data_IF_060644358941
#
_entry.id   IF_060644358941
#
_cell.length_a   1.000
_cell.length_b   1.000
_cell.length_c   1.000
_cell.angle_alpha   90.00
_cell.angle_beta   90.00
_cell.angle_gamma   90.00
#
_symmetry.space_group_name_H-M   'P 1'
#
loop_
_entity.id
_entity.type
_entity.pdbx_description
1 polymer ?
#
# COMPACT_ATOMS: atom_id res chain seq x y z
N UNK A 1 62.51 46.03 -45.49
CA UNK A 1 61.01 46.25 -44.46
C UNK A 1 60.84 44.99 -44.01
N UNK A 2 60.89 44.42 -42.57
CA UNK A 2 60.14 43.18 -42.45
C UNK A 2 59.11 43.05 -41.60
N UNK A 3 57.20 42.80 -42.56
CA UNK A 3 56.58 43.03 -41.66
C UNK A 3 56.42 41.37 -41.12
N UNK A 4 55.82 42.38 -40.21
CA UNK A 4 55.71 41.21 -38.13
C UNK A 4 54.50 40.36 -38.53
N UNK A 5 54.38 39.50 -38.60
CA UNK A 5 53.02 38.29 -38.72
C UNK A 5 52.64 38.30 -36.95
N UNK A 6 51.91 39.05 -36.69
CA UNK A 6 51.32 38.89 -35.85
C UNK A 6 49.87 37.72 -35.57
N UNK A 7 50.35 36.51 -34.12
CA UNK A 7 49.37 36.03 -34.18
C UNK A 7 48.25 35.43 -33.93
N UNK A 8 47.39 35.51 -35.04
CA UNK A 8 45.95 35.21 -34.64
C UNK A 8 45.34 34.47 -33.32
N UNK A 9 45.12 35.61 -32.56
CA UNK A 9 44.62 34.92 -31.32
C UNK A 9 43.23 33.86 -31.97
N UNK A 10 43.45 32.44 -31.28
CA UNK A 10 42.25 31.84 -31.53
C UNK A 10 41.59 31.95 -30.61
N UNK A 11 40.67 32.73 -30.76
CA UNK A 11 39.06 33.04 -29.99
C UNK A 11 38.04 31.60 -30.18
N UNK A 12 38.08 30.53 -28.76
CA UNK A 12 37.79 29.80 -29.27
C UNK A 12 36.19 30.11 -29.13
N UNK A 13 35.54 29.54 -30.06
CA UNK A 13 34.16 29.68 -29.93
C UNK A 13 33.25 28.43 -29.79
N UNK A 14 33.89 28.00 -28.34
CA UNK A 14 32.90 26.72 -27.25
C UNK A 14 31.98 27.15 -26.55
N UNK A 15 31.18 28.22 -26.08
CA UNK A 15 30.72 28.46 -25.44
C UNK A 15 28.86 28.38 -25.16
N UNK A 16 28.69 28.55 -26.61
CA UNK A 16 27.55 28.37 -26.81
C UNK A 16 26.34 26.76 -26.52
N UNK A 17 27.61 25.98 -26.72
CA UNK A 17 26.70 24.54 -26.97
C UNK A 17 26.87 23.93 -25.65
N UNK A 18 27.52 24.73 -24.44
CA UNK A 18 27.49 24.06 -22.86
C UNK A 18 26.74 25.14 -21.66
N UNK A 19 26.24 26.08 -22.50
CA UNK A 19 25.32 27.10 -21.93
C UNK A 19 23.64 26.12 -21.13
N UNK A 20 23.24 25.44 -22.86
CA UNK A 20 21.71 25.09 -22.25
C UNK A 20 22.42 23.77 -21.80
N UNK A 21 23.21 23.51 -21.70
CA UNK A 21 23.45 21.90 -20.78
C UNK A 21 23.73 22.04 -19.49
N UNK A 22 24.39 23.17 -19.24
CA UNK A 22 24.49 23.54 -17.88
C UNK A 22 22.89 24.08 -16.97
N UNK A 23 22.33 25.12 -17.61
CA UNK A 23 20.57 25.25 -17.65
C UNK A 23 20.14 23.86 -17.24
N UNK A 24 19.84 23.19 -18.26
CA UNK A 24 19.10 21.71 -17.89
C UNK A 24 19.74 21.14 -16.60
N UNK A 25 21.46 20.89 -16.39
CA UNK A 25 21.80 20.18 -15.14
C UNK A 25 21.28 20.82 -13.85
N UNK A 26 20.52 22.50 -13.82
CA UNK A 26 20.06 23.01 -12.62
C UNK A 26 18.75 22.72 -12.59
N UNK A 27 17.46 22.16 -13.75
CA UNK A 27 16.28 21.60 -13.27
C UNK A 27 16.16 19.71 -13.22
N UNK A 28 17.63 19.17 -13.69
CA UNK A 28 17.67 17.46 -13.35
C UNK A 28 17.54 17.27 -11.82
N UNK A 29 18.29 18.21 -10.94
CA UNK A 29 17.79 17.90 -9.44
C UNK A 29 15.82 18.10 -9.13
N UNK A 30 15.46 19.23 -9.47
CA UNK A 30 14.39 19.55 -9.23
C UNK A 30 13.44 17.96 -10.09
N UNK A 31 13.95 17.88 -10.97
CA UNK A 31 12.86 16.79 -11.86
C UNK A 31 13.11 15.13 -10.70
N UNK A 32 14.44 14.97 -10.64
CA UNK A 32 14.41 14.22 -9.41
C UNK A 32 13.94 13.55 -7.86
N UNK A 33 13.46 15.15 -7.40
CA UNK A 33 12.87 15.45 -6.83
C UNK A 33 11.50 15.19 -6.50
N UNK A 34 11.04 15.40 -7.65
CA UNK A 34 9.51 15.01 -7.97
C UNK A 34 9.23 13.96 -8.04
N UNK A 35 9.89 13.21 -8.92
CA UNK A 35 9.77 11.89 -10.05
C UNK A 35 10.08 11.13 -8.04
N UNK A 36 10.92 11.14 -7.19
CA UNK A 36 11.04 10.61 -6.23
C UNK A 36 9.83 10.52 -5.14
N UNK A 37 9.25 12.06 -5.24
CA UNK A 37 7.91 12.18 -4.51
C UNK A 37 6.82 11.55 -5.22
N UNK A 38 6.59 11.37 -6.56
CA UNK A 38 5.48 10.41 -7.29
C UNK A 38 5.72 9.25 -6.84
N UNK A 39 6.95 8.40 -6.90
CA UNK A 39 7.03 6.84 -6.34
C UNK A 39 6.94 6.91 -5.02
N UNK A 40 7.38 7.88 -4.06
CA UNK A 40 6.86 7.93 -2.89
C UNK A 40 5.58 7.74 -2.48
N UNK A 41 4.87 8.58 -3.19
CA UNK A 41 3.31 8.67 -2.91
C UNK A 41 2.57 7.57 -3.63
N UNK A 42 3.08 6.97 -4.79
CA UNK A 42 3.10 5.13 -5.29
C UNK A 42 3.40 4.79 -4.21
N UNK A 43 4.26 4.17 -3.37
CA UNK A 43 4.55 3.23 -2.35
C UNK A 43 3.40 3.52 -1.31
N UNK A 44 3.22 4.59 -0.85
CA UNK A 44 2.28 5.36 0.24
C UNK A 44 1.27 4.59 0.01
N UNK A 45 0.52 4.64 -1.38
CA UNK A 45 -0.89 4.33 -1.69
C UNK A 45 -0.91 2.68 -1.39
N UNK A 46 0.64 2.17 -2.43
CA UNK A 46 0.91 0.95 -2.50
C UNK A 46 0.38 0.11 -0.45
N UNK A 47 1.03 0.78 -0.01
CA UNK A 47 1.23 -0.20 1.83
C UNK A 47 -0.92 0.33 2.30
N UNK A 48 -1.31 1.15 1.84
CA UNK A 48 -2.55 0.98 2.24
C UNK A 48 -3.17 0.19 1.64
N UNK A 49 -3.17 0.23 0.19
CA UNK A 49 -4.11 -0.77 -0.59
C UNK A 49 -3.67 -2.39 0.30
N UNK A 50 -2.34 -2.28 0.50
CA UNK A 50 -2.20 -3.97 1.33
C UNK A 50 -2.66 -4.32 2.56
N UNK A 51 -2.61 -2.78 3.65
CA UNK A 51 -3.15 -3.08 4.77
C UNK A 51 -4.98 -3.75 4.51
N UNK A 52 -5.73 -3.11 3.71
CA UNK A 52 -7.14 -3.10 3.59
C UNK A 52 -7.02 -4.75 3.01
N UNK A 53 -6.27 -5.12 1.91
CA UNK A 53 -6.51 -6.41 1.78
C UNK A 53 -6.34 -7.35 2.72
N UNK A 54 -5.16 -7.26 3.68
CA UNK A 54 -5.10 -8.10 4.85
C UNK A 54 -6.04 -7.59 5.80
N UNK A 55 -6.49 -6.41 6.11
CA UNK A 55 -7.11 -6.37 6.92
C UNK A 55 -8.46 -7.39 6.54
N UNK A 56 -8.95 -7.69 5.12
CA UNK A 56 -9.93 -8.22 4.75
C UNK A 56 -10.33 -9.63 4.81
N UNK A 57 -9.06 -10.08 4.23
CA UNK A 57 -8.90 -11.72 4.80
C UNK A 57 -8.94 -12.00 6.49
N UNK A 58 -7.87 -11.31 6.94
CA UNK A 58 -7.87 -11.83 8.70
C UNK A 58 -9.48 -11.48 8.86
N UNK A 59 -10.28 -10.22 8.69
CA UNK A 59 -11.64 -10.17 9.10
C UNK A 59 -12.18 -11.35 8.84
N UNK A 60 -12.32 -12.06 7.68
CA UNK A 60 -13.19 -12.59 6.53
C UNK A 60 -12.80 -14.30 7.18
N UNK A 61 -12.00 -14.41 7.82
CA UNK A 61 -11.42 -15.81 8.71
C UNK A 61 -11.41 -15.06 10.02
N UNK A 62 -11.41 -14.67 10.82
CA UNK A 62 -11.62 -14.04 12.19
C UNK A 62 -13.59 -14.09 12.68
N UNK A 63 -14.13 -14.03 11.30
CA UNK A 63 -15.79 -14.39 11.80
C UNK A 63 -16.18 -15.92 11.35
N UNK A 64 -14.87 -16.96 10.71
CA UNK A 64 -15.57 -18.11 10.89
C UNK A 64 -15.70 -19.05 12.49
N UNK A 65 -15.94 -19.84 12.34
CA UNK A 65 -15.73 -20.51 13.69
C UNK A 65 -14.37 -21.43 13.41
N UNK A 66 -13.83 -21.47 14.71
CA UNK A 66 -12.43 -21.93 15.06
C UNK A 66 -12.39 -23.21 14.27
N UNK A 67 -13.03 -24.18 14.49
CA UNK A 67 -13.70 -25.86 13.63
C UNK A 67 -13.51 -25.83 12.48
N UNK A 68 -14.04 -24.78 11.30
CA UNK A 68 -13.88 -24.24 10.29
C UNK A 68 -12.46 -23.85 9.42
N UNK A 69 -11.81 -23.48 10.14
CA UNK A 69 -10.85 -22.40 9.61
C UNK A 69 -9.33 -22.93 9.46
N UNK A 70 -9.09 -23.02 8.14
CA UNK A 70 -7.65 -24.33 7.86
C UNK A 70 -6.43 -23.37 8.59
N UNK A 71 -6.45 -22.35 8.84
CA UNK A 71 -5.62 -21.03 9.26
C UNK A 71 -5.97 -19.93 9.94
N UNK A 72 -5.31 -19.56 10.91
CA UNK A 72 -5.26 -18.53 12.22
C UNK A 72 -5.69 -17.27 11.72
N UNK A 73 -6.37 -16.07 10.97
CA UNK A 73 -6.98 -14.72 10.73
C UNK A 73 -5.38 -13.89 10.61
N UNK A 74 -4.42 -14.23 11.66
CA UNK A 74 -3.13 -13.35 11.31
C UNK A 74 -2.80 -13.61 10.45
N UNK A 75 -2.37 -14.82 9.77
CA UNK A 75 -1.53 -15.47 9.09
C UNK A 75 -2.57 -16.00 7.48
N UNK A 76 -3.81 -15.76 7.68
CA UNK A 76 -4.44 -15.25 6.03
C UNK A 76 -4.45 -13.94 5.71
N UNK A 77 -4.50 -12.93 6.86
CA UNK A 77 -4.17 -11.50 6.36
C UNK A 77 -2.89 -11.19 5.81
N UNK A 78 -1.62 -11.81 6.41
CA UNK A 78 -0.46 -11.76 5.71
C UNK A 78 -0.01 -13.20 4.79
N UNK A 79 -0.73 -13.81 4.19
CA UNK A 79 -0.96 -14.56 2.74
C UNK A 79 -1.84 -13.99 1.79
N UNK A 80 -2.38 -12.76 1.76
CA UNK A 80 -3.46 -11.94 1.50
C UNK A 80 -2.21 -10.45 0.99
N UNK A 81 -1.23 -10.58 1.60
CA UNK A 81 -0.50 -9.68 1.28
C UNK A 81 1.04 -9.91 0.20
N UNK A 82 1.45 -8.85 -0.32
CA UNK A 82 2.70 -8.78 -0.46
C UNK A 82 3.84 -9.58 0.31
N UNK A 83 4.93 -10.37 0.36
CA UNK A 83 5.71 -11.22 1.34
C UNK A 83 6.30 -9.57 2.26
N UNK A 84 7.41 -8.82 1.39
CA UNK A 84 8.06 -7.77 1.96
C UNK A 84 6.98 -6.54 2.54
N UNK A 85 5.40 -6.33 2.26
CA UNK A 85 4.26 -5.88 3.03
C UNK A 85 4.39 -6.57 4.20
N UNK A 86 4.14 -7.83 4.18
CA UNK A 86 3.61 -8.82 5.26
C UNK A 86 4.63 -9.38 6.44
N UNK A 87 6.00 -8.92 5.65
CA UNK A 87 6.96 -9.12 7.03
C UNK A 87 6.57 -7.82 8.11
N UNK A 88 7.09 -6.59 7.80
CA UNK A 88 6.67 -5.73 8.16
C UNK A 88 5.15 -5.55 8.62
N UNK A 89 4.15 -5.95 8.16
CA UNK A 89 2.82 -5.88 9.09
C UNK A 89 2.85 -6.28 10.24
N UNK A 90 1.87 -5.74 10.75
CA UNK A 90 1.35 -6.13 12.34
C UNK A 90 0.20 -5.83 11.84
N UNK A 91 -0.84 -7.00 12.55
CA UNK A 91 -1.86 -7.33 12.57
C UNK A 91 -2.73 -7.50 13.51
N UNK A 92 -3.70 -7.33 14.32
CA UNK A 92 -4.70 -7.22 15.06
C UNK A 92 -5.96 -7.33 14.95
N UNK A 93 -6.62 -8.63 15.62
CA UNK A 93 -7.22 -8.93 15.46
C UNK A 93 -8.62 -8.81 17.01
N UNK A 94 -10.12 -8.17 16.99
CA UNK A 94 -10.57 -8.25 18.27
C UNK A 94 -12.33 -8.54 17.40
N UNK A 95 -13.09 -7.12 18.20
CA UNK A 95 -14.67 -7.54 18.42
C UNK A 95 -15.24 -8.30 19.30
N UNK A 96 -16.25 -8.11 19.28
CA UNK A 96 -17.22 -8.66 20.89
C UNK A 96 -18.85 -9.37 19.65
N UNK A 97 -18.91 -9.97 20.86
CA UNK A 97 -20.38 -10.51 20.54
C UNK A 97 -20.90 -10.80 19.00
N UNK A 98 -21.47 -9.85 18.27
CA UNK A 98 -22.09 -10.55 17.00
C UNK A 98 -21.04 -9.96 15.68
N UNK A 99 -19.80 -9.35 15.93
CA UNK A 99 -19.07 -8.22 14.94
C UNK A 99 -17.54 -9.04 15.39
N UNK A 100 -16.74 -9.02 14.60
CA UNK A 100 -15.04 -9.31 14.55
C UNK A 100 -14.65 -8.28 13.50
N UNK A 101 -13.61 -7.45 13.77
CA UNK A 101 -12.69 -6.45 13.35
C UNK A 101 -11.29 -6.74 13.05
N UNK A 102 -10.27 -6.80 12.66
CA UNK A 102 -9.09 -6.67 11.91
C UNK A 102 -8.63 -5.93 11.37
N UNK A 103 -7.55 -5.21 12.33
CA UNK A 103 -6.85 -3.91 12.01
C UNK A 103 -5.47 -4.71 11.91
N UNK A 104 -4.97 -4.09 10.24
CA UNK A 104 -3.72 -3.80 9.38
C UNK A 104 -2.81 -2.66 9.40
N UNK A 105 -1.72 -3.03 10.04
CA UNK A 105 -0.51 -1.68 10.15
C UNK A 105 0.71 -2.25 9.00
N UNK A 106 0.45 -1.53 8.31
CA UNK A 106 1.94 -1.65 7.59
C UNK A 106 2.97 -0.42 7.71
N UNK A 107 4.29 -0.35 7.62
CA UNK A 107 5.48 0.61 7.81
C UNK A 107 5.38 1.22 6.08
N UNK A 108 5.21 2.47 5.82
CA UNK A 108 5.57 2.97 4.64
C UNK A 108 7.08 3.01 4.03
N UNK A 109 7.93 2.35 3.09
CA UNK A 109 8.87 2.15 3.05
C UNK A 109 9.66 3.84 2.72
N UNK A 110 10.65 4.37 2.59
CA UNK A 110 10.81 5.39 2.10
C UNK A 110 12.18 4.86 1.34
N UNK A 111 12.26 5.76 0.44
CA UNK A 111 13.31 5.81 -1.06
C UNK A 111 14.18 7.53 -0.80
N UNK A 112 13.52 8.03 0.23
CA UNK A 112 14.32 9.13 0.28
C UNK A 112 15.68 9.29 1.46
N UNK A 113 16.77 9.42 0.39
CA UNK A 113 18.35 8.82 0.91
C UNK A 113 18.32 9.82 2.53
N UNK A 114 18.66 9.70 3.58
CA UNK A 114 17.99 10.57 4.89
C UNK A 114 17.42 10.16 5.68
N UNK A 115 15.68 9.93 5.28
CA UNK A 115 14.56 9.38 5.92
C UNK A 115 14.47 7.92 6.62
N UNK A 116 14.19 7.70 7.65
CA UNK A 116 14.02 6.29 8.21
C UNK A 116 13.01 5.79 8.10
N UNK A 117 11.90 6.72 7.91
CA UNK A 117 10.28 6.20 8.28
C UNK A 117 9.75 7.46 7.43
N UNK A 118 8.75 6.88 6.97
CA UNK A 118 7.65 8.05 6.68
C UNK A 118 6.15 7.40 6.94
N UNK A 119 6.07 6.62 8.58
CA UNK A 119 5.36 6.38 9.18
C UNK A 119 4.79 5.23 8.50
N UNK A 120 3.72 5.04 9.05
CA UNK A 120 2.53 3.31 8.76
C UNK A 120 1.12 3.66 8.50
N UNK A 121 0.76 2.92 7.48
CA UNK A 121 -0.52 3.02 6.76
C UNK A 121 -1.19 2.23 7.89
N UNK A 122 -2.62 2.32 8.26
CA UNK A 122 -3.86 1.32 9.16
C UNK A 122 -4.77 1.30 8.05
N UNK A 123 -5.20 0.22 8.01
CA UNK A 123 -6.51 -0.41 7.46
C UNK A 123 -7.43 -0.73 8.83
N UNK A 124 -8.63 -0.49 9.05
CA UNK A 124 -9.48 -1.81 10.05
C UNK A 124 -10.74 -2.50 8.62
N UNK A 125 -11.03 -3.85 9.15
CA UNK A 125 -12.04 -4.35 8.27
C UNK A 125 -13.16 -5.29 9.87
N UNK A 126 -14.46 -4.83 9.45
CA UNK A 126 -15.71 -5.67 10.58
C UNK A 126 -16.23 -6.36 9.86
N UNK A 127 -16.23 -7.74 10.16
CA UNK A 127 -17.52 -8.40 9.95
C UNK A 127 -18.30 -8.94 10.77
N UNK A 128 -20.00 -9.35 10.54
CA UNK A 128 -20.78 -9.74 11.33
C UNK A 128 -20.00 -11.35 11.57
N UNK A 129 -20.28 -12.27 12.77
CA UNK A 129 -20.25 -13.33 13.10
C UNK A 129 -21.40 -14.17 12.87
N UNK A 130 -21.70 -15.10 11.64
CA UNK A 130 -22.55 -15.96 11.93
C UNK A 130 -23.43 -16.03 13.45
N UNK A 131 -24.66 -15.84 13.52
CA UNK A 131 -25.29 -16.33 14.76
C UNK A 131 -25.51 -17.59 14.55
N UNK A 132 -25.43 -18.58 16.00
CA UNK A 132 -26.02 -19.94 16.07
C UNK A 132 -26.82 -20.04 16.23
N UNK A 133 -27.36 -21.17 15.34
CA UNK A 133 -29.23 -21.02 14.71
C UNK A 133 -30.26 -21.64 15.70
N UNK A 134 -29.31 -21.66 17.11
CA UNK A 134 -30.53 -21.97 17.89
C UNK A 134 -31.08 -20.58 18.63
N UNK A 135 -30.94 -19.50 18.37
CA UNK A 135 -31.26 -18.05 18.85
C UNK A 135 -33.00 -17.50 18.40
N UNK A 136 -32.61 -18.74 16.87
CA UNK A 136 -34.24 -18.65 16.54
C UNK A 136 -35.31 -19.74 17.34
N UNK A 137 -36.19 -18.80 17.98
CA UNK A 137 -36.80 -20.26 18.53
C UNK A 137 -37.84 -20.60 17.86
N UNK A 138 -38.82 -21.71 17.88
CA UNK A 138 -39.33 -22.47 17.52
C UNK A 138 -39.94 -21.77 15.98
N UNK A 139 -40.61 -20.93 16.26
CA UNK A 139 -41.52 -20.08 15.23
C UNK A 139 -40.90 -20.07 13.67
N UNK A 140 -39.76 -19.88 13.60
CA UNK A 140 -39.20 -20.19 12.24
C UNK A 140 -39.02 -21.16 11.12
N UNK A 141 -39.59 -22.46 11.95
CA UNK A 141 -39.40 -23.62 11.05
C UNK A 141 -41.38 -23.57 10.24
N UNK A 142 -41.97 -22.52 11.53
CA UNK A 142 -43.61 -22.59 10.69
C UNK A 142 -43.63 -21.94 9.28
N UNK A 143 -42.58 -21.24 9.23
CA UNK A 143 -43.28 -19.84 7.86
C UNK A 143 -42.75 -20.60 6.65
N UNK A 144 -42.74 -21.73 6.49
CA UNK A 144 -42.37 -22.29 4.64
C UNK A 144 -42.83 -23.36 4.53
N UNK A 145 -44.40 -23.03 4.63
CA UNK A 145 -45.25 -23.73 3.78
C UNK A 145 -46.31 -22.99 3.10
N UNK A 146 -45.56 -23.33 2.10
CA UNK A 146 -46.16 -23.28 0.68
C UNK A 146 -45.96 -22.23 -0.65
N UNK A 147 -45.38 -22.68 -1.51
CA UNK A 147 -45.06 -22.81 -3.01
C UNK A 147 -46.04 -23.67 -4.21
N UNK A 148 -46.43 -23.43 -4.51
CA UNK A 148 -47.36 -24.18 -5.26
C UNK A 148 -46.37 -24.62 -6.48
N UNK A 149 -45.71 -25.90 -7.05
CA UNK A 149 -45.22 -25.92 -8.48
C UNK A 149 -45.79 -25.73 -9.40
N UNK A 150 -45.66 -25.00 -10.48
CA UNK A 150 -45.96 -24.42 -11.30
C UNK A 150 -46.09 -25.26 -12.53
#
# INVERSE_FOLDING_TARGET
MSAVRLPARFRGHGRDRGQASIEFLGFLPILLVVGLAVVQLGLAAYTVQQAGTGARAAARTASMDEADRETGPQAAGRSAMSGWVADGATISVGGGGAEVSATVRVPIPSVIPGVDSLGTASRTATMPRPQEPGALGPRAADTYEGAPPR
#
